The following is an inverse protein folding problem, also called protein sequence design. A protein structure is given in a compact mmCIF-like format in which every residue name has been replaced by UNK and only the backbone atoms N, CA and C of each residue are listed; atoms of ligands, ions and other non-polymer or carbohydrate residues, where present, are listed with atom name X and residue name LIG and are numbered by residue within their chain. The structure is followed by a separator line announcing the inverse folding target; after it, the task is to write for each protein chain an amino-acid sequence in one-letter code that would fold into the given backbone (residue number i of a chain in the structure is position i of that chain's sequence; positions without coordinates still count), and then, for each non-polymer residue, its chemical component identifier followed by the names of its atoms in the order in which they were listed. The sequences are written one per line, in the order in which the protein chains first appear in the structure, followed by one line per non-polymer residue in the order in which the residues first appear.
data_IF_451509050583
#
_entry.id   IF_451509050583
#
_cell.length_a   1.000
_cell.length_b   1.000
_cell.length_c   1.000
_cell.angle_alpha   90.00
_cell.angle_beta   90.00
_cell.angle_gamma   90.00
#
_symmetry.space_group_name_H-M   'P 1'
#
loop_
_entity.id
_entity.type
_entity.pdbx_description
1 polymer ?
#
# COMPACT_ATOMS: atom_id res chain seq x y z
N UNK A 1 -80.52 12.42 7.29
CA UNK A 1 -79.19 12.27 5.75
C UNK A 1 -77.96 12.69 6.49
N UNK A 2 -76.96 11.32 6.71
CA UNK A 2 -75.46 11.00 6.88
C UNK A 2 -75.74 9.80 6.55
N UNK A 3 -74.87 8.71 5.46
CA UNK A 3 -74.82 7.56 5.53
C UNK A 3 -73.17 7.32 5.51
N UNK A 4 -72.62 6.05 6.11
CA UNK A 4 -71.42 5.86 6.35
C UNK A 4 -71.13 5.21 5.09
N UNK A 5 -70.17 5.76 4.45
CA UNK A 5 -69.08 4.89 3.62
C UNK A 5 -68.32 4.03 4.14
N UNK A 6 -68.36 2.67 4.17
CA UNK A 6 -67.52 1.64 4.02
C UNK A 6 -66.39 1.55 2.89
N UNK A 7 -65.14 1.90 3.39
CA UNK A 7 -63.91 1.55 2.52
C UNK A 7 -63.25 0.13 2.46
N UNK A 8 -63.31 -0.31 1.53
CA UNK A 8 -62.53 -1.65 1.47
C UNK A 8 -61.09 -2.08 1.54
N UNK A 9 -60.44 -3.08 2.13
CA UNK A 9 -59.19 -3.28 1.69
C UNK A 9 -58.58 -3.61 0.93
N UNK A 10 -57.58 -2.84 0.31
CA UNK A 10 -56.89 -3.40 -1.21
C UNK A 10 -56.15 -4.70 -0.65
N UNK A 11 -55.66 -6.01 -1.28
CA UNK A 11 -55.22 -7.00 -1.42
C UNK A 11 -53.73 -7.15 -1.92
N UNK A 12 -52.91 -6.81 -1.12
CA UNK A 12 -51.31 -6.78 -1.65
C UNK A 12 -51.18 -8.15 -2.97
N UNK A 13 -50.37 -7.57 -3.87
CA UNK A 13 -49.95 -8.72 -5.11
C UNK A 13 -49.39 -9.94 -4.18
N UNK A 14 -49.14 -11.26 -4.53
CA UNK A 14 -48.37 -12.44 -3.82
C UNK A 14 -47.22 -12.04 -4.78
N UNK A 15 -45.58 -12.79 -3.51
CA UNK A 15 -45.11 -12.54 -3.72
C UNK A 15 -44.34 -13.42 -4.78
N UNK A 16 -43.26 -12.76 -5.89
CA UNK A 16 -42.58 -13.41 -7.18
C UNK A 16 -42.45 -15.36 -6.54
N UNK A 17 -42.64 -16.09 -7.77
CA UNK A 17 -42.28 -17.39 -7.52
C UNK A 17 -40.97 -17.95 -6.98
N UNK A 18 -40.21 -18.21 -6.22
CA UNK A 18 -39.13 -18.62 -5.46
C UNK A 18 -38.01 -19.04 -6.44
N UNK A 19 -37.39 -18.07 -7.16
CA UNK A 19 -36.28 -19.10 -8.01
C UNK A 19 -35.15 -19.54 -7.52
N UNK A 20 -34.94 -20.91 -8.13
CA UNK A 20 -34.02 -22.25 -8.12
C UNK A 20 -32.59 -21.55 -7.89
N UNK A 21 -32.29 -21.92 -6.17
CA UNK A 21 -31.27 -21.23 -5.68
C UNK A 21 -30.07 -22.64 -6.75
N UNK A 22 -30.57 -23.38 -7.13
CA UNK A 22 -29.43 -23.58 -8.02
C UNK A 22 -28.79 -22.86 -9.75
N UNK A 23 -29.52 -22.26 -9.65
CA UNK A 23 -29.24 -21.19 -10.99
C UNK A 23 -28.63 -20.08 -10.49
N UNK A 24 -28.72 -19.30 -9.15
CA UNK A 24 -28.67 -18.58 -8.74
C UNK A 24 -26.96 -18.83 -8.47
N UNK A 25 -26.56 -20.32 -7.95
CA UNK A 25 -25.48 -20.45 -7.19
C UNK A 25 -24.10 -20.72 -9.13
N UNK A 26 -25.22 -20.88 -9.90
CA UNK A 26 -24.51 -21.67 -11.16
C UNK A 26 -24.38 -19.95 -11.98
N UNK A 27 -24.72 -19.04 -11.54
CA UNK A 27 -24.17 -17.96 -11.84
C UNK A 27 -23.83 -17.03 -11.14
N UNK A 28 -23.37 -17.54 -9.58
CA UNK A 28 -22.51 -17.01 -9.09
C UNK A 28 -21.05 -17.46 -9.18
N UNK A 29 -20.57 -18.30 -9.52
CA UNK A 29 -19.88 -19.31 -9.90
C UNK A 29 -19.19 -18.44 -11.38
N UNK A 30 -19.58 -17.69 -12.08
CA UNK A 30 -19.43 -16.76 -13.11
C UNK A 30 -18.28 -15.73 -13.10
N UNK A 31 -18.40 -15.45 -11.64
CA UNK A 31 -18.04 -14.27 -11.26
C UNK A 31 -16.38 -14.62 -10.81
N UNK A 32 -16.08 -15.65 -10.23
CA UNK A 32 -14.11 -15.45 -9.92
C UNK A 32 -13.61 -15.74 -11.15
N UNK A 33 -12.61 -14.78 -11.58
CA UNK A 33 -11.64 -15.06 -12.20
C UNK A 33 -10.82 -16.53 -11.62
N UNK A 34 -10.27 -17.20 -12.66
CA UNK A 34 -9.46 -18.40 -12.43
C UNK A 34 -7.70 -17.62 -12.25
N UNK A 35 -7.23 -18.91 -11.01
CA UNK A 35 -6.04 -18.43 -10.88
C UNK A 35 -5.09 -18.26 -11.82
N UNK A 36 -5.26 -18.93 -13.11
CA UNK A 36 -4.89 -18.72 -14.42
C UNK A 36 -4.83 -17.22 -14.52
N UNK A 37 -5.89 -16.75 -14.86
CA UNK A 37 -6.40 -15.28 -15.36
C UNK A 37 -5.18 -14.32 -14.68
N UNK A 38 -5.47 -14.65 -13.62
CA UNK A 38 -4.66 -13.23 -12.35
C UNK A 38 -3.42 -13.86 -12.90
N UNK A 39 -2.69 -15.03 -12.84
CA UNK A 39 -1.44 -15.01 -12.43
C UNK A 39 -1.04 -14.38 -14.48
N UNK A 40 -1.42 -14.62 -15.68
CA UNK A 40 -1.74 -13.66 -16.87
C UNK A 40 -1.54 -12.17 -16.77
N UNK A 41 -2.09 -11.88 -16.18
CA UNK A 41 -2.43 -10.59 -15.70
C UNK A 41 -1.27 -9.93 -14.79
N UNK A 42 -0.92 -10.53 -13.78
CA UNK A 42 0.54 -10.13 -12.74
C UNK A 42 1.48 -10.40 -13.82
N UNK A 43 1.74 -11.46 -14.68
CA UNK A 43 2.82 -11.33 -15.92
C UNK A 43 2.85 -9.71 -17.01
N UNK A 44 1.49 -9.52 -17.07
CA UNK A 44 1.47 -8.13 -18.05
C UNK A 44 1.36 -6.94 -17.59
N UNK A 45 1.11 -6.94 -16.04
CA UNK A 45 1.36 -6.01 -15.03
C UNK A 45 3.14 -5.71 -14.54
N UNK A 46 3.74 -7.38 -14.34
CA UNK A 46 5.24 -6.88 -14.31
C UNK A 46 6.07 -6.78 -15.39
N UNK A 47 5.84 -6.78 -16.25
CA UNK A 47 6.00 -6.63 -17.71
C UNK A 47 5.71 -4.59 -17.89
N UNK A 48 4.58 -4.30 -17.82
CA UNK A 48 4.10 -2.95 -18.00
C UNK A 48 4.56 -1.83 -17.35
N UNK A 49 5.23 -2.59 -16.05
CA UNK A 49 5.95 -1.58 -15.05
C UNK A 49 7.19 -1.90 -14.80
N UNK A 50 7.54 -2.53 -15.75
CA UNK A 50 9.47 -3.35 -15.82
C UNK A 50 9.56 -3.62 -14.63
N UNK A 51 9.00 -4.40 -14.03
CA UNK A 51 9.48 -5.39 -12.31
C UNK A 51 10.42 -5.72 -12.33
N UNK A 52 11.73 -6.32 -11.61
CA UNK A 52 12.53 -7.18 -11.71
C UNK A 52 11.55 -8.27 -11.60
N UNK A 53 12.13 -9.52 -11.68
CA UNK A 53 11.53 -10.51 -11.75
C UNK A 53 11.72 -10.85 -10.43
N UNK A 54 12.80 -10.76 -9.72
CA UNK A 54 13.03 -10.93 -8.03
C UNK A 54 12.00 -10.37 -7.38
N UNK A 55 11.62 -9.01 -7.88
CA UNK A 55 11.19 -8.55 -6.86
C UNK A 55 9.19 -9.03 -7.33
N UNK A 56 9.42 -9.18 -8.26
CA UNK A 56 7.69 -10.18 -8.44
C UNK A 56 7.87 -11.16 -7.45
N UNK A 57 8.66 -12.30 -7.86
CA UNK A 57 8.13 -13.62 -7.22
C UNK A 57 8.12 -13.12 -5.32
N UNK A 58 8.66 -12.37 -5.10
CA UNK A 58 8.72 -11.96 -3.40
C UNK A 58 6.51 -11.44 -3.92
N UNK A 59 6.03 -11.13 -4.37
CA UNK A 59 4.98 -10.21 -4.13
C UNK A 59 3.92 -11.08 -3.69
N UNK A 60 3.89 -12.53 -4.04
CA UNK A 60 3.35 -13.51 -3.49
C UNK A 60 2.76 -13.67 -2.21
N UNK A 61 3.70 -12.96 -1.09
CA UNK A 61 3.10 -13.13 0.01
C UNK A 61 1.70 -11.95 0.75
N UNK A 62 1.98 -11.07 -0.52
CA UNK A 62 0.41 -10.17 0.03
C UNK A 62 -0.53 -10.86 -0.33
N UNK A 63 -0.96 -11.96 -0.76
CA UNK A 63 -2.06 -12.50 -0.48
C UNK A 63 -2.58 -13.24 0.51
N UNK A 64 -1.95 -13.13 1.87
CA UNK A 64 -2.82 -13.11 2.81
C UNK A 64 -2.78 -11.68 3.71
N UNK A 65 -3.13 -10.56 2.47
CA UNK A 65 -2.92 -9.24 3.06
C UNK A 65 -4.21 -8.42 2.68
N UNK A 66 -4.93 -8.22 4.02
CA UNK A 66 -5.66 -6.65 3.45
C UNK A 66 -4.69 -5.63 3.46
N UNK A 67 -4.91 -4.58 1.79
CA UNK A 67 -4.27 -3.46 1.73
C UNK A 67 -5.21 -2.12 1.62
N UNK A 68 -4.54 -0.95 2.71
CA UNK A 68 -5.11 -0.15 2.52
C UNK A 68 -4.13 0.99 2.54
N UNK A 69 -4.89 1.99 1.46
CA UNK A 69 -3.59 2.90 1.16
C UNK A 69 -4.45 4.35 1.73
N UNK A 70 -3.89 5.50 2.77
CA UNK A 70 -4.01 6.91 3.02
C UNK A 70 -3.38 7.60 1.90
N UNK A 71 -3.97 8.05 1.62
CA UNK A 71 -3.52 9.77 0.49
C UNK A 71 -3.50 10.75 1.66
N UNK A 72 -2.31 11.51 1.50
CA UNK A 72 -2.54 12.72 1.81
C UNK A 72 -2.78 13.72 0.70
N UNK A 73 -4.11 14.48 1.05
CA UNK A 73 -4.59 15.09 -0.05
C UNK A 73 -4.19 16.55 0.66
N UNK A 74 -3.89 16.81 1.24
CA UNK A 74 -3.40 17.90 1.79
C UNK A 74 -2.72 19.17 0.91
N UNK A 75 -3.04 20.80 1.25
CA UNK A 75 -2.75 21.51 0.12
C UNK A 75 -1.59 21.58 -0.64
N UNK A 76 -0.62 21.05 0.48
CA UNK A 76 1.44 21.30 0.26
C UNK A 76 1.80 19.95 -1.03
N UNK A 77 0.71 18.76 -1.23
CA UNK A 77 1.13 17.84 -2.40
C UNK A 77 0.80 18.38 -3.31
N UNK A 78 0.22 19.72 -3.86
CA UNK A 78 0.96 20.49 -5.38
C UNK A 78 1.71 21.28 -5.34
N UNK A 79 2.63 20.69 -4.43
CA UNK A 79 4.32 21.08 -4.87
C UNK A 79 5.19 20.34 -5.57
N UNK A 80 5.74 21.16 -6.81
CA UNK A 80 6.30 20.36 -7.90
C UNK A 80 7.84 19.87 -7.32
N UNK A 81 7.65 18.64 -8.08
CA UNK A 81 9.27 17.89 -7.99
C UNK A 81 10.23 17.85 -8.47
N UNK A 82 11.34 18.66 -7.92
CA UNK A 82 12.61 18.81 -8.42
C UNK A 82 12.39 20.15 -9.87
N UNK A 83 13.81 19.79 -10.57
CA UNK A 83 13.45 21.13 -11.23
C UNK A 83 13.22 20.06 -12.97
N UNK A 84 13.03 21.11 -13.99
CA UNK A 84 12.73 21.07 -15.39
C UNK A 84 13.16 20.13 -15.99
N UNK A 85 12.60 18.70 -16.10
CA UNK A 85 13.45 18.12 -17.14
C UNK A 85 13.78 18.28 -18.28
N UNK A 86 12.85 19.85 -19.15
CA UNK A 86 13.54 20.32 -20.52
C UNK A 86 12.23 21.50 -20.08
N UNK A 87 12.68 22.40 -21.39
CA UNK A 87 11.83 23.90 -21.32
C UNK A 87 10.05 23.72 -22.19
N UNK A 88 9.72 22.21 -22.10
CA UNK A 88 8.39 22.47 -21.99
C UNK A 88 7.51 21.05 -21.44
N UNK A 89 8.44 20.44 -20.70
CA UNK A 89 8.10 19.20 -19.56
C UNK A 89 7.40 20.16 -18.55
N UNK A 90 5.83 19.61 -17.88
CA UNK A 90 5.36 20.05 -16.97
C UNK A 90 5.82 19.48 -15.85
N UNK A 91 6.54 20.31 -14.45
CA UNK A 91 7.39 19.50 -13.86
C UNK A 91 6.06 18.24 -12.63
N UNK A 92 6.03 17.63 -12.61
CA UNK A 92 5.03 16.61 -12.22
C UNK A 92 4.56 17.04 -10.41
N UNK A 93 4.24 17.26 -10.21
CA UNK A 93 3.48 18.20 -8.55
C UNK A 93 3.84 16.75 -7.46
N UNK A 94 3.88 16.56 -6.16
CA UNK A 94 3.96 15.35 -5.05
C UNK A 94 2.63 14.36 -5.58
N UNK A 95 1.55 15.22 -5.49
CA UNK A 95 0.10 14.51 -5.68
C UNK A 95 0.42 13.70 -7.33
N UNK A 96 0.89 14.49 -8.10
CA UNK A 96 1.22 13.87 -9.49
C UNK A 96 1.98 12.32 -9.26
N UNK A 97 2.93 12.19 -8.40
CA UNK A 97 3.76 11.02 -8.17
C UNK A 97 2.79 9.79 -7.26
N UNK A 98 2.20 10.66 -6.48
CA UNK A 98 1.02 9.55 -5.94
C UNK A 98 -0.02 9.22 -6.31
N UNK A 99 -0.69 9.71 -7.45
CA UNK A 99 -1.73 9.52 -8.44
C UNK A 99 -0.77 8.11 -8.89
N UNK A 100 -0.04 7.62 -9.31
CA UNK A 100 0.76 7.00 -10.22
C UNK A 100 1.17 5.98 -9.47
N UNK A 101 1.94 6.16 -8.34
CA UNK A 101 1.86 5.23 -7.19
C UNK A 101 0.85 4.47 -6.92
N UNK A 102 -0.36 5.12 -6.58
CA UNK A 102 -1.55 4.54 -5.94
C UNK A 102 -2.33 3.89 -7.16
N UNK A 103 -1.96 4.36 -8.49
CA UNK A 103 -2.65 3.38 -9.17
C UNK A 103 -2.10 2.17 -9.56
N UNK A 104 -0.63 2.11 -9.82
CA UNK A 104 0.09 1.26 -10.11
C UNK A 104 -0.10 -0.28 -8.66
N UNK A 105 -0.02 0.23 -7.67
CA UNK A 105 -0.72 -0.29 -6.19
C UNK A 105 -1.87 -1.28 -6.75
N UNK A 106 -3.40 -0.16 -6.57
CA UNK A 106 -4.46 -1.12 -6.86
C UNK A 106 -4.16 -1.92 -7.88
N UNK A 107 -3.91 -1.77 -9.24
CA UNK A 107 -3.61 -2.69 -10.17
C UNK A 107 -2.80 -4.36 -10.11
N UNK A 108 -1.32 -3.70 -9.11
CA UNK A 108 -0.98 -5.03 -8.55
C UNK A 108 -1.60 -5.85 -7.34
N UNK A 109 -2.18 -5.11 -6.57
CA UNK A 109 -2.70 -5.07 -5.05
C UNK A 109 -3.37 -6.51 -5.89
N UNK A 110 -4.47 -6.42 -6.64
CA UNK A 110 -6.29 -6.52 -7.19
C UNK A 110 -5.72 -7.97 -7.58
N UNK A 111 -4.18 -8.30 -7.63
CA UNK A 111 -4.12 -9.81 -8.16
C UNK A 111 -3.64 -10.67 -6.93
N UNK A 112 -4.18 -10.19 -6.34
CA UNK A 112 -3.43 -11.26 -4.57
C UNK A 112 -4.48 -10.84 -3.25
N UNK A 113 -5.14 -9.65 -3.40
CA UNK A 113 -6.67 -9.46 -3.26
C UNK A 113 -7.72 -8.74 -3.84
N UNK A 114 -8.52 -10.32 -3.81
CA UNK A 114 -9.33 -9.89 -4.87
C UNK A 114 -10.37 -9.16 -4.41
N UNK A 115 -10.66 -9.19 -2.90
CA UNK A 115 -11.76 -7.75 -2.14
C UNK A 115 -10.89 -6.31 -2.58
N UNK A 116 -10.22 -6.14 -3.47
CA UNK A 116 -9.50 -4.88 -4.35
C UNK A 116 -8.65 -4.13 -2.87
N UNK A 117 -8.48 -2.70 -3.33
CA UNK A 117 -7.65 -2.06 -1.91
C UNK A 117 -8.48 -1.01 -1.71
N UNK A 118 -8.66 -0.56 -0.34
CA UNK A 118 -9.26 0.70 0.16
C UNK A 118 -8.61 1.65 0.35
N UNK A 119 -9.22 2.76 -0.04
CA UNK A 119 -8.24 4.58 -0.39
C UNK A 119 -8.77 5.28 0.40
N UNK A 120 -7.99 5.53 1.41
CA UNK A 120 -8.29 6.56 2.09
C UNK A 120 -7.75 8.04 1.93
N UNK A 121 -8.44 9.03 2.59
CA UNK A 121 -8.13 10.28 2.16
C UNK A 121 -8.07 11.11 3.11
N UNK A 122 -6.71 12.19 3.49
CA UNK A 122 -7.14 12.72 4.61
C UNK A 122 -8.21 13.72 4.92
N UNK A 123 -8.67 14.51 3.41
CA UNK A 123 -9.39 15.65 3.63
C UNK A 123 -10.62 15.35 2.95
N UNK A 124 -10.80 14.06 2.60
CA UNK A 124 -12.19 13.37 1.65
C UNK A 124 -12.73 12.09 2.39
N UNK A 125 -13.77 11.55 1.78
CA UNK A 125 -14.41 10.51 1.90
C UNK A 125 -13.23 9.40 1.71
N UNK A 126 -12.89 8.03 1.74
CA UNK A 126 -12.66 6.96 1.50
C UNK A 126 -13.22 6.21 0.43
N UNK A 127 -12.95 5.59 -0.06
CA UNK A 127 -12.81 4.81 -1.64
C UNK A 127 -13.07 2.75 -0.77
N UNK A 128 -14.06 2.20 -0.78
CA UNK A 128 -13.55 0.80 -0.65
C UNK A 128 -13.54 0.08 -1.91
N UNK A 129 -12.84 -1.15 -1.91
CA UNK A 129 -12.56 -2.27 -2.52
C UNK A 129 -12.47 -1.74 -4.18
N UNK A 130 -11.58 -1.04 -3.81
CA UNK A 130 -10.71 -0.20 -5.40
C UNK A 130 -9.94 -1.25 -6.20
N UNK A 131 -10.72 -1.96 -7.19
CA UNK A 131 -10.09 -3.13 -8.32
C UNK A 131 -9.40 -2.81 -9.34
N UNK A 132 -9.41 -1.55 -10.06
CA UNK A 132 -8.68 -1.47 -10.74
C UNK A 132 -8.63 0.80 -10.44
N UNK A 133 -6.88 1.08 -11.20
CA UNK A 133 -6.76 2.13 -11.30
C UNK A 133 -8.02 3.46 -12.33
N UNK A 134 -8.22 2.51 -12.47
CA UNK A 134 -9.57 3.56 -14.03
C UNK A 134 -10.77 4.30 -13.01
N UNK A 135 -10.74 3.25 -11.63
CA UNK A 135 -11.93 4.30 -10.90
C UNK A 135 -11.34 5.21 -10.09
N UNK A 136 -10.08 5.16 -10.40
CA UNK A 136 -9.38 6.38 -9.20
C UNK A 136 -9.33 7.71 -9.82
N UNK A 137 -9.28 7.46 -11.49
CA UNK A 137 -9.37 9.03 -12.30
C UNK A 137 -10.18 10.13 -11.95
N UNK A 138 -11.30 9.79 -11.63
CA UNK A 138 -12.28 10.63 -11.34
C UNK A 138 -11.85 11.39 -10.07
N UNK A 139 -11.48 10.77 -8.71
CA UNK A 139 -11.18 10.92 -7.45
C UNK A 139 -9.62 11.88 -7.24
N UNK A 140 -8.70 11.21 -8.21
CA UNK A 140 -7.27 12.29 -8.80
C UNK A 140 -7.65 13.40 -9.44
N UNK A 141 -9.03 13.46 -10.17
CA UNK A 141 -9.05 14.96 -10.56
C UNK A 141 -9.41 16.09 -9.63
N UNK A 142 -9.71 15.93 -8.36
CA UNK A 142 -9.75 17.01 -7.64
C UNK A 142 -8.60 17.03 -6.91
N UNK A 143 -8.30 18.00 -7.08
CA UNK A 143 -6.86 18.55 -6.85
C UNK A 143 -6.61 18.72 -4.76
N UNK A 144 -5.78 18.26 -4.37
CA UNK A 144 -5.21 18.48 -3.15
C UNK A 144 -5.52 19.89 -2.67
N UNK A 145 -6.55 19.59 -1.25
CA UNK A 145 -6.49 20.97 -0.14
C UNK A 145 -6.72 20.96 1.15
N UNK A 146 -6.16 21.30 1.94
CA UNK A 146 -6.75 21.52 3.29
C UNK A 146 -5.13 20.68 4.37
N UNK A 147 -5.37 20.66 5.53
CA UNK A 147 -4.46 19.94 6.51
C UNK A 147 -3.86 18.81 6.23
N UNK A 148 -2.83 18.32 7.35
CA UNK A 148 -2.34 17.19 6.87
C UNK A 148 -3.00 15.82 7.87
N UNK A 149 -4.27 15.81 8.31
CA UNK A 149 -4.92 15.21 9.65
C UNK A 149 -4.38 13.98 9.54
N UNK A 150 -3.02 13.19 9.87
CA UNK A 150 -2.95 11.54 9.55
C UNK A 150 -3.32 11.57 10.47
N UNK A 151 -3.17 11.67 12.22
CA UNK A 151 -4.08 10.79 13.64
C UNK A 151 -5.38 10.43 13.18
N UNK A 152 -5.83 10.88 13.11
CA UNK A 152 -8.08 11.24 13.18
C UNK A 152 -7.84 9.57 12.24
N UNK A 153 -7.55 10.14 10.66
CA UNK A 153 -7.47 9.24 9.80
C UNK A 153 -7.15 7.62 10.16
N UNK A 154 -5.57 7.82 10.20
CA UNK A 154 -5.03 6.55 10.91
C UNK A 154 -5.95 5.52 11.69
N UNK A 155 -6.24 6.25 12.77
CA UNK A 155 -7.42 5.99 13.81
C UNK A 155 -8.48 5.19 13.38
N UNK A 156 -9.24 5.89 12.32
CA UNK A 156 -10.40 5.39 11.62
C UNK A 156 -9.77 4.03 10.84
N UNK A 157 -9.34 4.33 9.99
CA UNK A 157 -8.24 2.66 9.73
C UNK A 157 -8.13 1.35 10.62
N UNK A 158 -7.63 2.13 11.38
CA UNK A 158 -7.54 0.72 12.66
C UNK A 158 -8.65 0.29 12.92
N UNK A 159 -9.86 1.39 13.07
CA UNK A 159 -11.00 1.19 13.47
C UNK A 159 -11.96 0.15 12.64
N UNK A 160 -12.00 0.68 11.26
CA UNK A 160 -12.74 0.01 10.36
C UNK A 160 -12.13 -1.42 9.92
N UNK A 161 -11.31 -1.41 10.07
CA UNK A 161 -10.51 -2.91 9.87
C UNK A 161 -10.15 -3.87 11.11
N UNK A 162 -10.95 -3.50 12.08
CA UNK A 162 -10.52 -4.21 13.12
C UNK A 162 -10.79 -5.67 13.09
N UNK A 163 -11.56 -6.47 12.11
CA UNK A 163 -12.33 -7.50 11.83
C UNK A 163 -11.33 -8.21 11.11
N UNK A 164 -10.85 -7.26 10.10
CA UNK A 164 -10.09 -7.95 9.22
C UNK A 164 -8.98 -8.29 9.71
N UNK A 165 -7.88 -7.57 10.83
CA UNK A 165 -6.90 -7.68 11.32
C UNK A 165 -6.86 -8.96 12.24
N UNK A 166 -7.82 -9.20 12.02
CA UNK A 166 -8.91 -10.64 13.20
C UNK A 166 -8.19 -11.91 12.22
N UNK A 167 -8.67 -11.71 11.12
CA UNK A 167 -8.74 -12.57 10.20
C UNK A 167 -7.41 -13.10 9.25
N UNK A 168 -7.16 -11.47 8.94
CA UNK A 168 -5.56 -11.50 7.87
C UNK A 168 -4.69 -10.37 8.60
N UNK A 169 -3.63 -10.09 7.84
CA UNK A 169 -2.48 -9.19 8.17
C UNK A 169 -3.22 -7.62 7.60
N UNK A 170 -3.28 -6.68 7.86
CA UNK A 170 -3.08 -5.25 7.59
C UNK A 170 -2.02 -4.54 7.23
N UNK A 171 -1.92 -4.34 5.83
CA UNK A 171 -0.80 -3.54 5.65
C UNK A 171 -0.87 -2.26 4.55
N UNK A 172 -0.65 -1.23 5.92
CA UNK A 172 -1.08 0.51 6.19
C UNK A 172 -0.02 0.98 4.99
N UNK A 173 -0.43 1.45 4.18
CA UNK A 173 0.50 2.53 3.25
C UNK A 173 0.43 3.73 3.40
N UNK A 174 1.05 4.76 3.85
CA UNK A 174 0.68 6.70 4.31
C UNK A 174 1.33 7.07 3.07
N UNK A 175 1.37 7.43 2.47
CA UNK A 175 1.66 8.81 1.97
C UNK A 175 1.43 10.17 2.11
N UNK A 176 2.54 10.92 2.44
CA UNK A 176 2.35 12.16 2.73
C UNK A 176 3.60 12.91 2.68
N UNK A 177 3.14 14.32 1.97
CA UNK A 177 4.20 15.33 2.28
C UNK A 177 5.39 16.14 3.09
N UNK A 178 5.00 15.99 4.39
CA UNK A 178 4.53 17.14 5.88
C UNK A 178 4.26 16.55 7.20
N UNK A 179 4.64 17.03 8.12
CA UNK A 179 4.41 16.85 9.62
C UNK A 179 2.61 16.85 9.51
N UNK A 180 2.36 15.30 10.31
CA UNK A 180 1.00 15.55 10.61
C UNK A 180 0.34 17.18 11.31
N UNK A 181 -0.95 17.19 11.26
CA UNK A 181 -1.57 18.49 11.87
C UNK A 181 -2.61 18.08 12.40
N UNK A 182 -3.03 18.58 13.33
CA UNK A 182 -4.65 18.86 13.69
C UNK A 182 -5.48 19.45 12.89
N UNK A 183 -6.85 19.42 12.97
CA UNK A 183 -8.26 20.02 12.35
C UNK A 183 -8.00 21.65 12.32
N UNK A 184 -6.92 22.02 13.15
CA UNK A 184 -6.47 24.03 13.06
C UNK A 184 -5.18 24.09 12.59
N UNK A 185 -4.31 22.94 11.95
CA UNK A 185 -3.42 23.19 11.47
C UNK A 185 -2.02 23.03 11.87
N UNK A 186 -2.12 22.83 13.72
CA UNK A 186 -0.88 22.87 14.45
C UNK A 186 -0.46 21.37 14.48
N UNK A 187 0.95 21.29 14.75
CA UNK A 187 1.59 20.34 14.22
C UNK A 187 1.56 19.19 15.37
N UNK A 188 1.31 17.71 14.63
CA UNK A 188 0.77 16.58 16.14
C UNK A 188 1.88 15.25 15.88
N UNK A 189 3.07 15.67 15.87
CA UNK A 189 4.04 14.24 15.54
C UNK A 189 4.16 13.29 16.59
N UNK A 190 3.70 13.93 17.71
CA UNK A 190 3.57 13.31 19.04
C UNK A 190 2.38 11.79 19.07
N UNK A 191 1.55 12.56 18.71
CA UNK A 191 -0.07 11.94 18.55
C UNK A 191 0.01 10.57 17.64
N UNK A 192 0.81 11.11 16.61
CA UNK A 192 1.09 10.18 15.61
C UNK A 192 2.13 8.66 15.61
N UNK A 193 2.98 9.17 16.99
CA UNK A 193 4.14 8.56 17.29
C UNK A 193 2.91 7.58 18.33
N UNK A 194 2.69 7.71 19.29
CA UNK A 194 1.80 7.14 19.65
C UNK A 194 0.84 6.30 18.94
N UNK A 195 -0.01 6.99 18.53
CA UNK A 195 -0.75 5.66 16.98
C UNK A 195 0.33 4.38 16.77
N UNK A 196 1.36 4.76 16.20
CA UNK A 196 2.08 3.93 15.67
C UNK A 196 3.19 2.84 16.58
N UNK A 197 2.95 3.30 18.23
CA UNK A 197 3.64 2.62 18.94
C UNK A 197 3.10 2.16 19.92
N UNK A 198 1.50 2.56 20.32
CA UNK A 198 0.91 2.37 21.42
C UNK A 198 -0.89 1.82 21.06
N UNK A 199 -1.27 2.12 20.00
CA UNK A 199 -2.28 1.97 19.39
C UNK A 199 -2.32 1.42 18.00
N UNK A 200 -1.31 0.97 17.25
CA UNK A 200 -1.19 0.11 16.11
C UNK A 200 -1.28 -1.09 16.58
N UNK A 201 -2.42 -2.26 16.83
CA UNK A 201 -1.95 -3.40 17.66
C UNK A 201 -2.89 -4.54 17.11
N UNK A 202 -2.67 -5.69 16.68
CA UNK A 202 -1.31 -6.33 17.52
C UNK A 202 -0.48 -6.27 16.17
N UNK A 203 1.09 -5.25 16.17
CA UNK A 203 1.88 -4.51 15.91
C UNK A 203 2.58 -5.75 14.44
N UNK A 204 2.85 -6.83 14.80
CA UNK A 204 3.40 -7.83 13.71
C UNK A 204 2.27 -8.81 12.81
N UNK A 205 1.03 -7.93 13.04
CA UNK A 205 0.47 -8.00 11.76
C UNK A 205 -0.77 -6.52 11.12
N UNK A 206 0.03 -5.72 11.25
CA UNK A 206 -0.23 -4.11 10.91
C UNK A 206 1.10 -3.36 10.31
N UNK A 207 1.99 -4.73 9.78
CA UNK A 207 3.08 -3.59 8.91
C UNK A 207 2.64 -1.99 8.53
N UNK A 208 3.00 -1.16 8.17
CA UNK A 208 3.05 0.12 7.82
C UNK A 208 4.07 0.14 6.84
N UNK A 209 3.77 1.04 5.98
CA UNK A 209 5.09 1.79 4.62
C UNK A 209 4.75 3.11 4.95
N UNK A 210 5.44 4.07 5.18
CA UNK A 210 5.26 5.19 4.97
C UNK A 210 5.60 5.85 3.93
N UNK A 211 5.14 7.02 2.78
CA UNK A 211 5.64 7.05 1.63
C UNK A 211 6.16 8.99 1.39
N UNK A 212 7.39 8.86 1.86
CA UNK A 212 7.72 10.60 1.92
C UNK A 212 7.51 11.20 0.49
N UNK A 213 6.56 12.43 0.15
CA UNK A 213 6.31 12.80 -0.75
C UNK A 213 6.95 13.92 -1.07
N UNK A 214 8.04 14.14 -0.05
CA UNK A 214 9.01 15.54 -0.22
C UNK A 214 10.46 15.05 -0.58
N UNK A 215 11.31 16.32 -1.02
CA UNK A 215 12.57 16.47 -1.32
C UNK A 215 12.98 17.61 0.23
N UNK A 216 12.38 17.52 1.10
CA UNK A 216 12.15 18.08 2.19
C UNK A 216 12.64 17.32 3.54
N UNK A 217 14.22 17.58 3.69
CA UNK A 217 14.24 16.25 4.72
C UNK A 217 13.97 16.57 5.96
N UNK A 218 13.87 18.20 6.25
CA UNK A 218 13.85 18.80 7.39
C UNK A 218 12.03 18.66 8.22
N UNK A 219 11.14 18.39 6.96
CA UNK A 219 9.67 18.23 6.81
C UNK A 219 9.66 16.76 7.68
N UNK A 220 10.32 15.44 7.31
CA UNK A 220 10.37 14.08 7.62
C UNK A 220 11.14 13.46 8.36
N UNK A 221 12.32 14.46 8.91
CA UNK A 221 13.94 13.76 9.11
C UNK A 221 13.38 12.69 10.66
N UNK A 222 12.08 12.95 11.18
CA UNK A 222 11.56 12.27 12.24
C UNK A 222 10.96 11.06 12.25
N UNK A 223 10.67 10.34 10.70
CA UNK A 223 10.40 9.41 10.27
C UNK A 223 11.31 8.71 10.08
N UNK A 224 12.54 8.65 9.39
CA UNK A 224 14.03 8.12 9.60
C UNK A 224 14.31 7.73 10.92
N UNK A 225 14.46 8.47 11.99
CA UNK A 225 14.21 8.35 13.47
C UNK A 225 13.32 7.19 14.00
N UNK A 226 12.16 6.96 13.13
CA UNK A 226 10.79 6.65 13.69
C UNK A 226 11.45 4.58 12.85
N UNK A 227 11.61 4.82 11.51
CA UNK A 227 11.92 3.46 10.60
C UNK A 227 12.96 3.14 12.01
N UNK A 228 14.07 2.95 12.19
CA UNK A 228 14.67 2.25 12.82
C UNK A 228 14.30 1.49 14.10
N UNK A 229 13.06 2.37 14.45
CA UNK A 229 12.49 1.89 16.52
C UNK A 229 11.31 1.91 15.86
N UNK A 230 10.48 1.71 15.20
CA UNK A 230 9.07 1.16 15.67
C UNK A 230 9.23 -0.38 14.63
N UNK A 231 8.86 -1.47 15.32
CA UNK A 231 8.85 -2.08 14.21
C UNK A 231 8.09 -2.54 13.09
N UNK A 232 8.39 -3.14 12.63
CA UNK A 232 7.12 -3.38 10.79
C UNK A 232 6.14 -2.01 10.58
N UNK A 233 7.73 -1.03 10.75
CA UNK A 233 7.33 0.11 10.02
C UNK A 233 9.00 0.53 9.13
N UNK A 234 8.49 0.78 7.95
CA UNK A 234 8.98 1.09 6.82
C UNK A 234 8.87 2.59 6.50
N UNK A 235 10.50 3.61 5.89
CA UNK A 235 9.80 4.97 5.33
C UNK A 235 10.93 5.01 4.05
N UNK A 236 9.97 4.79 2.96
CA UNK A 236 10.56 5.04 1.82
C UNK A 236 10.44 6.77 1.27
N UNK A 237 11.48 7.56 0.46
CA UNK A 237 11.74 7.99 0.08
C UNK A 237 10.87 8.34 -1.34
N UNK A 238 10.71 9.79 -2.21
CA UNK A 238 10.04 9.56 -3.32
C UNK A 238 11.34 9.00 -4.19
N UNK A 239 10.51 8.50 -5.62
CA UNK A 239 11.15 7.25 -6.34
C UNK A 239 12.73 7.71 -6.68
N UNK A 240 13.10 9.27 -7.15
CA UNK A 240 14.06 9.73 -7.51
C UNK A 240 15.27 9.62 -6.53
N UNK A 241 14.97 10.25 -5.23
CA UNK A 241 16.13 10.41 -3.95
C UNK A 241 16.30 8.80 -3.25
N UNK A 242 14.99 7.52 -3.25
CA UNK A 242 15.23 5.68 -3.24
C UNK A 242 16.06 5.63 -4.08
N UNK A 243 15.91 5.73 -5.62
CA UNK A 243 16.56 5.45 -6.30
C UNK A 243 18.08 5.69 -6.40
N UNK A 244 18.56 7.15 -6.18
CA UNK A 244 20.10 7.25 -5.74
C UNK A 244 20.03 6.63 -4.58
N UNK A 245 19.70 6.18 -3.45
CA UNK A 245 20.45 5.70 -1.98
C UNK A 245 20.55 4.36 -2.68
N UNK A 246 19.49 3.52 -3.04
CA UNK A 246 19.76 2.43 -3.47
C UNK A 246 21.07 2.00 -4.50
N UNK A 247 21.64 3.04 -5.93
CA UNK A 247 22.10 2.53 -6.39
C UNK A 247 23.47 3.50 -5.52
N UNK A 248 23.64 3.99 -4.37
CA UNK A 248 24.43 4.11 -3.36
C UNK A 248 25.23 2.90 -2.95
N UNK A 249 24.38 2.23 -2.29
CA UNK A 249 24.64 0.70 -1.69
C UNK A 249 24.46 -0.61 -2.55
N UNK A 250 23.51 -0.64 -3.75
CA UNK A 250 23.58 -1.91 -4.54
C UNK A 250 24.81 -1.74 -5.17
N UNK A 251 25.21 -0.67 -6.16
CA UNK A 251 26.12 0.13 -7.07
C UNK A 251 25.35 0.87 -8.10
N UNK A 252 25.99 1.61 -8.64
CA UNK A 252 25.50 2.51 -9.96
C UNK A 252 25.29 1.80 -10.99
N UNK A 253 24.65 0.95 -11.44
CA UNK A 253 24.28 0.29 -12.79
C UNK A 253 23.01 -0.56 -11.42
N UNK A 254 22.70 -0.49 -10.12
CA UNK A 254 21.78 -1.07 -10.19
C UNK A 254 20.27 -0.73 -10.69
N UNK A 255 19.65 -1.84 -11.63
CA UNK A 255 18.58 -1.61 -12.16
C UNK A 255 17.06 -1.64 -11.14
N UNK A 256 16.65 -0.15 -10.95
CA UNK A 256 15.21 -0.07 -10.40
C UNK A 256 14.30 0.61 -10.82
N UNK A 257 13.53 0.16 -11.29
CA UNK A 257 12.33 0.79 -12.76
C UNK A 257 11.30 1.17 -11.15
N UNK A 258 10.56 2.46 -11.58
CA UNK A 258 9.38 3.10 -10.97
C UNK A 258 8.32 1.87 -10.48
N UNK A 259 8.23 0.97 -11.13
CA UNK A 259 7.33 -0.35 -10.86
C UNK A 259 8.41 -0.92 -9.72
N UNK A 260 9.41 -1.04 -9.81
CA UNK A 260 10.12 -1.85 -8.44
C UNK A 260 10.06 -0.81 -7.23
N UNK A 261 10.18 0.45 -7.34
CA UNK A 261 10.01 1.58 -6.38
C UNK A 261 8.33 0.49 -5.70
N UNK A 262 7.34 0.79 -6.56
CA UNK A 262 6.22 0.30 -6.41
C UNK A 262 6.17 -0.47 -5.21
N UNK A 263 6.87 -1.85 -5.85
CA UNK A 263 7.23 -3.22 -5.01
C UNK A 263 8.06 -2.83 -3.82
N UNK A 264 8.97 -1.76 -4.07
CA UNK A 264 9.40 -1.74 -2.66
C UNK A 264 8.44 -1.30 -1.86
N UNK A 265 7.51 -0.39 -1.68
CA UNK A 265 6.81 0.51 -1.00
C UNK A 265 5.47 -0.28 -0.33
N UNK A 266 5.21 -1.12 -1.24
CA UNK A 266 4.50 -2.60 -0.97
C UNK A 266 5.23 -3.57 0.28
N UNK A 267 6.86 -3.63 0.28
CA UNK A 267 7.43 -5.21 0.45
C UNK A 267 8.23 -4.61 1.74
N UNK A 268 8.23 -3.21 1.76
CA UNK A 268 9.59 -2.80 2.99
C UNK A 268 9.25 -2.88 4.33
N UNK A 269 7.74 -2.42 4.74
CA UNK A 269 7.37 -3.37 6.04
C UNK A 269 6.58 -4.56 6.25
N UNK A 270 6.97 -4.77 5.32
CA UNK A 270 6.85 -6.86 5.15
C UNK A 270 7.37 -7.43 4.93
N UNK A 271 9.13 -7.43 4.37
CA UNK A 271 10.02 -8.04 4.30
C UNK A 271 11.36 -7.51 4.07
N UNK A 272 12.09 -7.39 5.22
CA UNK A 272 13.60 -6.73 5.50
C UNK A 272 14.47 -6.74 4.27
N UNK A 273 14.45 -7.42 3.87
CA UNK A 273 15.42 -7.26 2.56
C UNK A 273 14.80 -6.43 1.40
N UNK A 274 13.71 -5.78 1.30
CA UNK A 274 13.36 -4.65 0.34
C UNK A 274 13.43 -3.56 1.13
N UNK A 275 13.22 -3.08 2.56
CA UNK A 275 14.09 -2.48 3.17
C UNK A 275 15.41 -2.61 3.37
N UNK A 276 16.15 -2.86 3.37
CA UNK A 276 17.68 -3.25 3.58
C UNK A 276 17.94 -2.85 1.93
N UNK A 277 17.52 -2.42 0.57
CA UNK A 277 17.82 -1.70 -0.11
C UNK A 277 18.66 -0.55 -0.59
N UNK A 278 18.18 0.30 0.19
CA UNK A 278 18.99 1.34 0.59
C UNK A 278 19.89 1.47 2.17
N UNK A 279 20.09 0.95 2.90
CA UNK A 279 20.84 0.80 4.01
C UNK A 279 21.98 -0.08 3.68
N UNK A 280 21.92 -1.22 3.22
CA UNK A 280 23.04 -1.91 3.24
C UNK A 280 23.01 -3.20 1.50
N UNK A 281 24.34 -3.47 1.46
CA UNK A 281 24.48 -4.19 0.39
C UNK A 281 23.59 -5.71 0.56
N UNK A 282 22.67 -5.95 -0.26
CA UNK A 282 22.13 -7.19 -0.49
C UNK A 282 22.54 -8.35 -1.60
N UNK A 283 22.27 -9.48 -0.67
CA UNK A 283 22.63 -10.72 -1.62
C UNK A 283 21.07 -11.08 -2.62
N UNK A 284 21.29 -11.00 -4.11
CA UNK A 284 20.13 -11.22 -5.12
C UNK A 284 19.99 -12.62 -4.65
N UNK A 285 20.49 -13.55 -3.83
CA UNK A 285 20.56 -15.32 -4.21
C UNK A 285 19.58 -15.92 -2.63
N UNK A 286 18.85 -14.68 -1.98
CA UNK A 286 18.49 -15.03 -0.82
C UNK A 286 17.68 -15.68 -0.81
N UNK A 287 16.45 -16.41 -0.98
CA UNK A 287 15.57 -17.30 -0.32
C UNK A 287 15.04 -18.56 -1.38
N UNK A 288 15.93 -19.35 -1.41
CA UNK A 288 15.45 -20.81 -1.95
C UNK A 288 16.18 -22.01 -1.50
N UNK A 289 16.43 -21.78 -0.22
CA UNK A 289 16.26 -23.15 0.79
C UNK A 289 16.00 -23.12 1.96
N UNK A 290 15.00 -24.01 1.98
CA UNK A 290 14.51 -24.31 3.83
C UNK A 290 15.74 -24.42 4.55
N UNK A 291 15.36 -23.26 5.91
CA UNK A 291 16.56 -23.70 7.07
C UNK A 291 16.81 -25.16 7.21
N UNK A 292 17.32 -26.13 6.82
CA UNK A 292 17.79 -27.22 7.52
C UNK A 292 19.21 -27.31 7.77
N UNK A 293 19.17 -27.71 9.31
CA UNK A 293 20.06 -28.09 10.11
C UNK A 293 21.74 -27.83 10.81
N UNK A 294 22.27 -27.00 11.49
CA UNK A 294 23.30 -27.10 12.14
C UNK A 294 24.38 -28.08 11.50
N UNK A 295 25.42 -27.55 11.07
CA UNK A 295 26.75 -28.26 11.06
C UNK A 295 27.75 -27.76 11.48
N UNK A 296 28.41 -28.31 12.25
CA UNK A 296 29.68 -29.05 12.47
C UNK A 296 31.35 -27.98 12.87
N UNK A 297 31.50 -27.61 14.04
CA UNK A 297 32.89 -28.13 14.33
C UNK A 297 34.06 -28.74 13.24
N UNK A 298 34.65 -28.09 12.53
CA UNK A 298 35.98 -29.23 11.54
C UNK A 298 37.22 -28.70 12.46
N UNK A 299 37.63 -29.65 13.22
CA UNK A 299 39.45 -29.34 13.62
C UNK A 299 39.99 -28.96 12.62
N UNK A 300 41.30 -28.56 12.73
CA UNK A 300 42.22 -28.03 12.60
C UNK A 300 43.14 -29.05 13.05
N UNK A 301 44.04 -29.69 12.31
CA UNK A 301 44.84 -30.96 11.97
C UNK A 301 45.97 -30.47 11.08
N UNK A 302 47.48 -30.21 11.74
CA UNK A 302 48.75 -29.64 10.79
C UNK A 302 49.13 -30.45 9.46
N UNK A 303 49.93 -29.59 8.12
CA UNK A 303 50.36 -30.18 7.55
C UNK A 303 51.78 -29.13 8.02
N UNK A 304 52.79 -29.78 7.86
CA UNK A 304 54.30 -29.14 7.97
C UNK A 304 55.32 -30.02 6.67
N UNK A 305 55.47 -29.21 6.16
CA UNK A 305 56.30 -29.42 5.06
C UNK A 305 57.49 -28.08 4.30
N UNK A 306 58.75 -28.61 4.65
CA UNK A 306 59.85 -27.78 4.66
C UNK A 306 59.74 -26.53 4.59
#
# INVERSE_FOLDING_TARGET
MHGQQYHGAVQAPPPPPYQNHMELNQQLSTYSRSAEERMADFQQLVARYEINHTFATKLRVLEGYEIVFICDDSGSMNTPLGDLSGPFDKIPSRWDELKQTVSIVVDLANVFDPDGVDVYFLNREPIFHVQSSEQLLPIFAIPPAGPTPIVPVFRRVLRDKQHEIEERRLLILLATDGVPTDNQGHRDIRSFEYVLKQERKPTDRIPVTIIACTDDDDCIGYLNDWDKKIPNLDVVDDYRNEKKEIQGRQGKHFPFSFGDYVVKILMGGVDSWFDDLDEKKVTTDGYGRPSGSARGKRNKQRCVIL
#
